data_IF_976433698910
#
_entry.id   IF_976433698910
#
_cell.length_a   1.000
_cell.length_b   1.000
_cell.length_c   1.000
_cell.angle_alpha   90.00
_cell.angle_beta   90.00
_cell.angle_gamma   90.00
#
_symmetry.space_group_name_H-M   'P 1'
#
loop_
_entity.id
_entity.type
_entity.pdbx_description
1 polymer ?
#
# COMPACT_ATOMS: atom_id res chain seq x y z
N UNK A 1 8.28 -29.31 -16.67
CA UNK A 1 7.05 -28.44 -15.80
C UNK A 1 8.39 -27.72 -15.16
N UNK A 2 8.90 -28.15 -14.33
CA UNK A 2 10.78 -27.55 -13.70
C UNK A 2 11.09 -26.55 -14.61
N UNK A 3 11.76 -26.86 -16.08
CA UNK A 3 12.17 -25.86 -16.72
C UNK A 3 11.43 -24.79 -17.25
N UNK A 4 10.32 -25.15 -17.86
CA UNK A 4 8.98 -23.97 -17.79
C UNK A 4 9.20 -22.82 -17.21
N UNK A 5 9.07 -23.26 -15.49
CA UNK A 5 8.78 -22.29 -13.87
C UNK A 5 10.22 -21.93 -14.00
N UNK A 6 11.43 -22.17 -14.71
CA UNK A 6 12.65 -21.63 -14.58
C UNK A 6 13.09 -20.89 -15.34
N UNK A 7 12.21 -20.65 -17.09
CA UNK A 7 12.57 -19.77 -17.92
C UNK A 7 11.32 -18.31 -17.68
N UNK A 8 10.02 -18.77 -17.28
CA UNK A 8 9.22 -17.60 -16.61
C UNK A 8 9.89 -17.17 -15.66
N UNK A 9 10.18 -17.53 -14.59
CA UNK A 9 10.76 -16.58 -13.20
C UNK A 9 11.84 -16.08 -14.16
N UNK A 10 12.80 -16.34 -15.03
CA UNK A 10 13.95 -15.40 -15.12
C UNK A 10 13.46 -14.42 -16.08
N UNK A 11 12.40 -14.44 -17.30
CA UNK A 11 12.29 -13.83 -18.04
C UNK A 11 11.09 -12.65 -16.96
N UNK A 12 10.80 -13.02 -15.83
CA UNK A 12 9.25 -12.26 -15.21
C UNK A 12 10.95 -11.22 -14.57
N UNK A 13 11.53 -11.73 -13.99
CA UNK A 13 12.52 -10.66 -13.27
C UNK A 13 13.17 -9.66 -14.59
N UNK A 14 13.60 -10.30 -15.93
CA UNK A 14 14.61 -9.86 -16.69
C UNK A 14 13.50 -8.72 -17.35
N UNK A 15 11.99 -8.74 -17.30
CA UNK A 15 10.98 -8.09 -17.79
C UNK A 15 11.14 -6.69 -16.76
N UNK A 16 10.81 -7.36 -15.36
CA UNK A 16 10.91 -6.38 -14.33
C UNK A 16 12.11 -5.03 -14.61
N UNK A 17 13.34 -5.28 -14.92
CA UNK A 17 14.44 -5.39 -14.43
C UNK A 17 14.51 -4.07 -16.04
N UNK A 18 13.73 -4.51 -17.11
CA UNK A 18 14.11 -3.65 -18.13
C UNK A 18 12.90 -2.53 -18.14
N UNK A 19 11.76 -2.95 -16.85
CA UNK A 19 10.67 -1.73 -16.86
C UNK A 19 11.10 -0.95 -15.94
N UNK A 20 12.31 -1.00 -15.21
CA UNK A 20 13.10 -0.04 -13.84
C UNK A 20 13.42 -0.64 -12.19
N UNK A 21 12.73 -1.98 -12.12
CA UNK A 21 12.92 -3.19 -11.21
C UNK A 21 12.18 -2.56 -9.81
N UNK A 22 10.76 -1.90 -10.43
CA UNK A 22 10.05 -1.88 -9.26
C UNK A 22 9.47 -2.72 -8.25
N UNK A 23 8.96 -3.56 -8.78
CA UNK A 23 8.40 -5.12 -8.28
C UNK A 23 9.78 -5.95 -7.35
N UNK A 24 10.99 -5.77 -7.93
CA UNK A 24 12.18 -6.71 -6.88
C UNK A 24 12.52 -5.60 -6.21
N UNK A 25 12.71 -4.63 -6.00
CA UNK A 25 13.12 -3.43 -5.40
C UNK A 25 11.80 -2.86 -4.18
N UNK A 26 10.09 -3.81 -4.44
CA UNK A 26 9.27 -3.35 -3.40
C UNK A 26 9.34 -4.83 -2.62
N UNK A 27 9.53 -5.99 -3.51
CA UNK A 27 9.75 -7.25 -3.03
C UNK A 27 11.25 -7.26 -1.78
N UNK A 28 12.53 -6.45 -2.12
CA UNK A 28 13.57 -6.36 -1.52
C UNK A 28 13.11 -5.57 -0.31
N UNK A 29 12.66 -4.63 -0.47
CA UNK A 29 12.06 -4.16 0.93
C UNK A 29 10.85 -4.20 1.98
N UNK A 30 10.34 -5.46 1.83
CA UNK A 30 9.36 -6.04 2.25
C UNK A 30 10.20 -7.23 3.21
N UNK A 31 10.87 -7.66 2.53
CA UNK A 31 11.71 -8.91 2.49
C UNK A 31 12.41 -8.15 3.49
N UNK A 32 13.29 -7.24 3.51
CA UNK A 32 13.81 -6.34 5.00
C UNK A 32 13.20 -5.91 5.90
N UNK A 33 12.00 -5.37 5.76
CA UNK A 33 11.30 -5.03 6.99
C UNK A 33 10.74 -6.30 7.58
N UNK A 34 11.03 -7.41 7.28
CA UNK A 34 10.18 -8.88 7.86
C UNK A 34 11.06 -9.42 8.56
N UNK A 35 12.52 -9.51 7.83
CA UNK A 35 13.46 -10.06 8.65
C UNK A 35 14.59 -9.79 9.45
N UNK A 36 14.41 -8.25 8.97
CA UNK A 36 15.23 -7.32 10.00
C UNK A 36 14.39 -6.27 10.63
N UNK A 37 13.34 -6.48 11.55
CA UNK A 37 12.28 -5.61 11.83
C UNK A 37 12.59 -4.12 12.40
N UNK A 38 14.00 -4.62 13.72
CA UNK A 38 14.38 -3.81 14.70
C UNK A 38 15.96 -2.93 13.79
N UNK A 39 15.86 -3.43 12.41
CA UNK A 39 17.31 -2.72 12.01
C UNK A 39 16.65 -0.93 12.09
N UNK A 40 17.66 -0.16 12.31
CA UNK A 40 17.39 1.39 12.25
C UNK A 40 16.78 1.28 10.91
N UNK A 41 17.34 1.10 9.51
CA UNK A 41 16.79 1.56 8.41
C UNK A 41 15.18 0.53 8.32
N UNK A 42 14.80 -0.70 9.08
CA UNK A 42 13.46 -0.95 9.00
C UNK A 42 12.73 -0.52 9.61
N UNK A 43 13.16 -0.09 10.50
CA UNK A 43 12.24 1.25 11.78
C UNK A 43 11.76 2.47 11.00
N UNK A 44 13.08 3.11 10.37
CA UNK A 44 12.45 4.51 9.58
C UNK A 44 11.86 4.55 8.33
N UNK A 45 11.89 3.43 7.77
CA UNK A 45 11.50 3.23 6.21
C UNK A 45 9.71 2.52 6.72
N UNK A 46 9.60 2.14 7.95
CA UNK A 46 7.99 2.07 8.35
C UNK A 46 7.52 3.18 8.42
N UNK A 47 8.45 3.94 9.35
CA UNK A 47 8.14 5.47 9.71
C UNK A 47 7.37 6.13 8.58
N UNK A 48 8.14 5.99 7.31
CA UNK A 48 8.00 7.15 6.19
C UNK A 48 6.51 6.09 5.35
N UNK A 49 6.97 5.24 5.30
CA UNK A 49 5.60 4.71 4.71
C UNK A 49 4.37 4.58 5.01
N UNK A 50 4.62 4.88 6.78
CA UNK A 50 3.47 4.87 7.17
C UNK A 50 2.57 6.40 7.41
N UNK A 51 3.59 7.07 7.61
CA UNK A 51 3.43 8.62 7.02
C UNK A 51 2.83 9.03 6.22
N UNK A 52 3.53 8.42 4.98
CA UNK A 52 2.96 8.84 3.64
C UNK A 52 1.49 8.19 3.03
N UNK A 53 1.24 7.28 3.90
CA UNK A 53 0.31 6.40 4.23
C UNK A 53 -1.08 7.23 4.89
N UNK A 54 -0.43 8.04 6.11
CA UNK A 54 -1.39 9.14 6.34
C UNK A 54 -1.67 10.39 5.69
N UNK A 55 -0.58 10.88 4.98
CA UNK A 55 -0.93 12.36 4.47
C UNK A 55 -1.59 12.08 3.26
N UNK A 56 -1.53 10.65 2.62
CA UNK A 56 -2.26 10.40 1.18
C UNK A 56 -3.74 10.30 1.82
N UNK A 57 -4.36 9.61 2.76
CA UNK A 57 -5.66 8.77 3.52
C UNK A 57 -6.20 10.49 3.44
N UNK A 58 -5.21 12.02 4.54
CA UNK A 58 -6.00 13.10 4.77
C UNK A 58 -5.84 13.96 3.62
N UNK A 59 -5.39 13.66 2.57
CA UNK A 59 -5.28 14.51 1.08
C UNK A 59 -6.08 14.01 0.28
N UNK A 60 -6.60 13.05 -0.29
CA UNK A 60 -7.03 12.72 -1.25
C UNK A 60 -8.45 11.83 -0.31
N UNK A 61 -8.90 11.51 0.39
CA UNK A 61 -9.93 10.67 1.01
C UNK A 61 -10.66 11.61 1.41
N UNK A 62 -11.93 11.67 1.23
CA UNK A 62 -13.03 12.62 1.94
C UNK A 62 -13.14 12.65 3.63
N UNK A 63 -12.93 11.14 4.04
CA UNK A 63 -13.59 10.97 4.70
C UNK A 63 -12.18 11.08 5.83
N UNK A 64 -10.95 10.67 5.49
CA UNK A 64 -10.26 11.44 6.40
C UNK A 64 -9.59 12.67 6.27
N UNK A 65 -10.07 13.85 5.59
CA UNK A 65 -9.44 14.94 5.50
C UNK A 65 -9.69 15.85 7.02
N UNK A 66 -10.69 15.37 7.69
CA UNK A 66 -11.36 15.85 8.77
C UNK A 66 -9.42 15.85 10.47
N UNK A 67 -8.98 14.48 9.36
CA UNK A 67 -7.83 14.05 10.18
C UNK A 67 -6.36 14.76 9.97
N UNK A 68 -6.57 15.85 8.93
CA UNK A 68 -5.04 15.93 8.51
C UNK A 68 -4.06 17.03 8.86
N UNK A 69 -4.69 17.53 10.56
CA UNK A 69 -3.64 17.79 11.31
C UNK A 69 -3.23 16.92 12.14
N UNK A 70 -2.97 16.04 12.09
CA UNK A 70 -2.91 14.23 12.48
C UNK A 70 -1.51 14.80 13.65
N UNK A 71 -1.00 13.97 14.88
CA UNK A 71 0.69 13.92 14.92
C UNK A 71 1.32 12.56 15.03
N UNK A 72 0.00 11.55 15.32
CA UNK A 72 0.08 10.23 14.48
C UNK A 72 -0.88 9.37 14.36
N UNK A 73 -0.62 7.81 14.00
CA UNK A 73 -2.09 6.81 13.86
C UNK A 73 -2.77 6.95 14.72
N UNK A 74 -2.46 7.21 15.79
CA UNK A 74 -3.75 7.24 16.92
C UNK A 74 -4.87 8.54 16.78
N UNK A 75 -4.42 9.17 16.35
CA UNK A 75 -5.19 10.27 15.94
C UNK A 75 -6.40 10.01 15.18
N UNK A 76 -6.47 8.60 14.23
CA UNK A 76 -7.48 8.67 13.63
C UNK A 76 -8.40 7.58 14.54
N UNK A 77 -9.58 7.36 13.81
CA UNK A 77 -10.69 6.30 14.39
C UNK A 77 -10.67 4.82 13.65
N UNK A 78 -10.71 4.41 15.21
CA UNK A 78 -10.94 2.76 14.75
C UNK A 78 -12.25 2.50 14.34
N UNK A 79 -12.36 2.12 13.00
CA UNK A 79 -13.95 2.02 12.25
C UNK A 79 -13.79 0.30 11.89
N UNK A 80 -15.38 0.19 12.10
CA UNK A 80 -16.07 -1.14 11.39
C UNK A 80 -16.52 -0.91 10.03
N UNK A 81 -16.03 -2.17 9.48
CA UNK A 81 -16.60 -2.15 8.14
C UNK A 81 -17.67 -1.26 7.48
N UNK A 82 -18.72 -1.83 8.43
CA UNK A 82 -20.06 -0.94 8.15
C UNK A 82 -20.06 0.71 7.75
N UNK A 83 -19.24 1.66 8.73
CA UNK A 83 -18.46 2.59 8.49
C UNK A 83 -18.11 3.12 7.12
N UNK A 84 -17.26 2.05 6.30
CA UNK A 84 -17.17 1.96 5.17
C UNK A 84 -18.05 1.55 4.40
N UNK A 85 -18.91 0.87 4.04
CA UNK A 85 -20.37 0.95 3.30
C UNK A 85 -21.21 1.70 3.72
N UNK A 86 -21.30 2.40 4.76
CA UNK A 86 -22.47 3.37 4.69
C UNK A 86 -21.60 5.14 4.30
N UNK A 87 -20.54 4.97 4.21
CA UNK A 87 -19.61 5.93 3.84
C UNK A 87 -18.76 6.06 2.11
N UNK A 88 -19.47 5.06 1.71
CA UNK A 88 -18.27 4.00 0.82
C UNK A 88 -17.59 5.31 -0.47
N UNK A 89 -18.30 6.51 -1.02
CA UNK A 89 -17.63 6.98 -2.02
C UNK A 89 -16.72 8.34 -1.29
N UNK A 90 -16.94 8.69 0.17
CA UNK A 90 -16.09 9.27 0.91
C UNK A 90 -15.30 8.89 1.22
N UNK A 91 -14.58 7.32 0.62
CA UNK A 91 -13.84 6.49 0.89
C UNK A 91 -12.59 5.95 0.00
N UNK A 92 -13.60 7.00 -1.07
CA UNK A 92 -12.70 6.68 -2.58
C UNK A 92 -11.34 7.85 -2.49
N UNK A 93 -10.79 7.71 -3.21
CA UNK A 93 -9.44 8.41 -3.36
C UNK A 93 -9.61 9.49 -4.46
N UNK A 94 -10.03 10.64 -4.10
CA UNK A 94 -10.20 11.55 -5.54
C UNK A 94 -9.21 11.21 -6.62
N UNK A 95 -7.76 10.91 -6.41
CA UNK A 95 -6.88 10.76 -7.69
C UNK A 95 -7.11 9.54 -8.16
N UNK A 96 -8.00 8.56 -7.59
CA UNK A 96 -8.34 7.36 -8.65
C UNK A 96 -9.46 7.17 -9.02
N UNK A 97 -10.50 8.07 -8.55
CA UNK A 97 -11.85 7.80 -9.05
C UNK A 97 -11.99 7.72 -10.86
N UNK A 98 -10.89 8.34 -11.61
CA UNK A 98 -11.34 8.10 -12.96
C UNK A 98 -9.84 7.02 -13.30
N UNK A 99 -9.28 6.65 -12.35
CA UNK A 99 -8.18 5.48 -12.98
C UNK A 99 -8.83 4.17 -12.72
N UNK A 100 -8.22 3.13 -13.62
CA UNK A 100 -8.88 1.72 -13.61
C UNK A 100 -8.96 1.27 -12.70
N UNK A 101 -10.32 1.24 -11.78
CA UNK A 101 -10.57 0.48 -10.66
C UNK A 101 -10.89 -1.18 -10.62
N UNK A 102 -10.59 -1.98 -9.69
CA UNK A 102 -10.82 -3.37 -9.87
C UNK A 102 -11.91 -3.96 -8.63
N UNK A 103 -12.86 -4.06 -9.10
CA UNK A 103 -14.24 -4.33 -7.69
C UNK A 103 -13.71 -5.69 -6.96
N UNK A 104 -12.90 -5.64 -5.91
CA UNK A 104 -13.04 -6.99 -4.72
C UNK A 104 -13.45 -7.02 -3.88
N UNK A 105 -14.53 -8.74 -3.76
CA UNK A 105 -15.38 -8.59 -2.27
C UNK A 105 -14.34 -9.76 -1.35
N UNK A 106 -15.00 -9.98 -0.70
CA UNK A 106 -13.89 -10.52 0.88
C UNK A 106 -15.69 -11.47 1.03
N UNK A 107 -15.38 -12.47 1.82
CA UNK A 107 -16.69 -13.64 2.27
C UNK A 107 -17.09 -13.34 3.59
N UNK A 108 -16.65 -12.18 4.07
CA UNK A 108 -17.13 -11.32 5.03
C UNK A 108 -16.66 -9.82 5.22
#
# INVERSE_FOLDING_TARGET
MYTLNRIRNSSFWFIDFLKGGNIRSHYKEIEALILQPNSPKSVEKRKNNLNNLLKHATSSTEYYKPYANYKSINDFPVIKKTVIQSNFEAFNSEKYLKAKNYKVSTSG
#
